data_IF_502083206374
#
_entry.id   IF_502083206374
#
_cell.length_a   1.000
_cell.length_b   1.000
_cell.length_c   1.000
_cell.angle_alpha   90.00
_cell.angle_beta   90.00
_cell.angle_gamma   90.00
#
_symmetry.space_group_name_H-M   'P 1'
#
loop_
_entity.id
_entity.type
_entity.pdbx_description
1 polymer ?
#
# COMPACT_ATOMS: atom_id res chain seq x y z
N UNK A 1 -30.09 -12.05 -25.01
CA UNK A 1 -30.32 -11.73 -23.51
C UNK A 1 -30.06 -10.76 -23.25
N UNK A 2 -29.05 -9.53 -23.48
CA UNK A 2 -27.86 -8.81 -22.79
C UNK A 2 -28.91 -7.37 -22.16
N UNK A 3 -28.68 -7.75 -20.90
CA UNK A 3 -29.14 -6.98 -19.82
C UNK A 3 -28.34 -5.49 -20.18
N UNK A 4 -28.86 -4.63 -20.47
CA UNK A 4 -28.43 -3.18 -20.38
C UNK A 4 -28.58 -2.69 -19.04
N UNK A 5 -28.09 -2.87 -18.09
CA UNK A 5 -27.86 -1.76 -16.50
C UNK A 5 -27.35 -0.61 -16.82
N UNK A 6 -28.43 0.36 -17.25
CA UNK A 6 -28.48 1.28 -17.20
C UNK A 6 -28.30 2.31 -16.12
N UNK A 7 -27.37 2.41 -15.60
CA UNK A 7 -26.86 3.38 -14.31
C UNK A 7 -26.74 4.42 -15.01
N UNK A 8 -28.07 5.41 -15.02
CA UNK A 8 -28.08 6.89 -15.84
C UNK A 8 -27.30 7.89 -14.42
N UNK A 9 -26.08 8.47 -14.81
CA UNK A 9 -25.38 8.39 -13.56
C UNK A 9 -25.86 9.70 -12.95
N UNK A 10 -25.57 10.33 -11.51
CA UNK A 10 -25.93 11.57 -11.31
C UNK A 10 -25.86 12.72 -11.95
N UNK A 11 -24.62 12.68 -12.49
CA UNK A 11 -24.47 14.06 -13.38
C UNK A 11 -25.29 13.74 -14.39
N UNK A 12 -26.38 12.96 -14.71
CA UNK A 12 -26.93 12.79 -16.00
C UNK A 12 -28.19 14.27 -15.79
N UNK A 13 -28.50 13.74 -13.99
CA UNK A 13 -29.87 14.28 -13.31
C UNK A 13 -29.72 15.79 -13.46
N UNK A 14 -28.20 16.39 -12.59
CA UNK A 14 -27.62 17.96 -12.42
C UNK A 14 -28.07 18.24 -13.88
N UNK A 15 -27.46 17.73 -14.91
CA UNK A 15 -27.15 18.32 -15.94
C UNK A 15 -28.65 19.11 -16.63
N UNK A 16 -29.44 17.78 -16.21
CA UNK A 16 -30.91 18.02 -16.92
C UNK A 16 -31.47 19.28 -16.17
N UNK A 17 -31.68 19.50 -15.19
CA UNK A 17 -31.93 20.79 -13.72
C UNK A 17 -31.15 22.31 -14.79
N UNK A 18 -30.24 21.83 -14.88
CA UNK A 18 -29.63 22.89 -15.26
C UNK A 18 -29.95 23.43 -16.16
N UNK A 19 -30.59 22.67 -17.55
CA UNK A 19 -30.73 22.81 -18.61
C UNK A 19 -32.60 23.59 -18.32
N UNK A 20 -32.78 23.15 -17.62
CA UNK A 20 -34.68 23.24 -17.16
C UNK A 20 -34.58 24.84 -16.39
N UNK A 21 -33.39 25.00 -15.34
CA UNK A 21 -33.07 26.81 -15.45
C UNK A 21 -32.46 27.62 -16.73
N UNK A 22 -32.20 27.23 -17.68
CA UNK A 22 -31.43 27.56 -18.94
C UNK A 22 -33.32 28.09 -19.89
N UNK A 23 -34.20 27.29 -19.85
CA UNK A 23 -34.73 27.20 -20.87
C UNK A 23 -35.93 28.06 -19.89
N UNK A 24 -35.99 27.92 -18.69
CA UNK A 24 -37.28 29.05 -17.74
C UNK A 24 -36.98 30.70 -17.74
N UNK A 25 -35.49 30.79 -17.92
CA UNK A 25 -34.99 32.03 -18.72
C UNK A 25 -35.06 32.75 -19.95
N UNK A 26 -34.96 31.76 -20.79
CA UNK A 26 -35.05 31.63 -22.37
C UNK A 26 -36.82 31.77 -22.49
N UNK A 27 -37.68 31.26 -21.33
CA UNK A 27 -38.92 31.52 -21.78
C UNK A 27 -39.36 32.72 -21.40
N UNK A 28 -38.58 33.16 -20.27
CA UNK A 28 -38.99 34.36 -19.42
C UNK A 28 -38.65 35.42 -20.44
N UNK A 29 -37.29 35.69 -21.52
CA UNK A 29 -37.11 36.64 -22.61
C UNK A 29 -37.82 36.53 -23.66
N UNK A 30 -38.27 35.16 -24.21
CA UNK A 30 -39.13 35.30 -25.04
C UNK A 30 -40.66 35.83 -25.07
N UNK A 31 -41.25 35.65 -23.58
CA UNK A 31 -42.53 36.33 -23.41
C UNK A 31 -42.56 38.14 -23.20
N UNK A 32 -41.09 38.54 -23.28
CA UNK A 32 -40.99 39.80 -22.66
C UNK A 32 -40.94 40.31 -24.62
N UNK A 33 -40.05 39.88 -25.39
CA UNK A 33 -40.13 39.50 -26.62
C UNK A 33 -41.16 40.10 -27.54
N UNK A 34 -42.05 38.72 -27.14
CA UNK A 34 -43.70 39.03 -27.75
C UNK A 34 -44.40 40.50 -27.09
N UNK A 35 -44.35 40.31 -25.54
CA UNK A 35 -45.65 41.79 -25.01
C UNK A 35 -45.02 43.17 -25.83
N UNK A 36 -44.10 43.23 -26.45
CA UNK A 36 -43.05 44.62 -26.91
C UNK A 36 -43.20 45.62 -25.62
N UNK A 37 -43.76 46.76 -26.51
CA UNK A 37 -43.88 48.15 -25.73
C UNK A 37 -42.52 49.50 -24.94
N UNK A 38 -42.76 50.28 -23.87
CA UNK A 38 -42.07 51.37 -23.95
C UNK A 38 -40.86 50.45 -22.41
N UNK A 39 -41.40 49.58 -21.98
CA UNK A 39 -40.46 48.98 -21.17
C UNK A 39 -40.16 47.75 -21.18
N UNK A 40 -39.90 47.65 -22.49
CA UNK A 40 -39.01 46.17 -22.97
C UNK A 40 -37.84 46.37 -22.29
N UNK A 41 -36.77 46.94 -22.84
CA UNK A 41 -35.44 47.03 -22.61
C UNK A 41 -35.31 47.11 -20.97
N UNK A 42 -35.56 47.58 -20.40
CA UNK A 42 -35.73 47.65 -18.73
C UNK A 42 -36.46 46.45 -18.05
N UNK A 43 -37.12 45.44 -18.39
CA UNK A 43 -37.47 44.24 -18.18
C UNK A 43 -36.22 43.33 -18.47
N UNK A 44 -36.00 43.29 -19.97
CA UNK A 44 -34.80 42.26 -20.47
C UNK A 44 -34.04 42.90 -19.52
N UNK A 45 -33.46 44.02 -19.04
CA UNK A 45 -32.15 44.03 -18.21
C UNK A 45 -32.34 43.65 -16.82
N UNK A 46 -33.88 43.54 -15.87
CA UNK A 46 -34.03 42.60 -14.77
C UNK A 46 -34.11 41.00 -15.00
N UNK A 47 -34.49 40.74 -16.08
CA UNK A 47 -33.93 39.29 -16.17
C UNK A 47 -32.73 38.85 -16.25
N UNK A 48 -32.02 39.50 -16.97
CA UNK A 48 -30.63 39.59 -17.43
C UNK A 48 -29.65 39.60 -15.98
N UNK A 49 -30.05 40.39 -14.95
CA UNK A 49 -29.75 40.60 -13.62
C UNK A 49 -29.88 39.98 -12.79
N UNK A 50 -31.17 39.09 -12.83
CA UNK A 50 -31.30 37.87 -11.72
C UNK A 50 -30.75 36.81 -12.40
N UNK A 51 -30.45 36.55 -13.98
CA UNK A 51 -29.20 35.80 -14.08
C UNK A 51 -28.31 35.54 -13.91
N UNK A 52 -27.57 36.72 -14.00
CA UNK A 52 -26.28 37.04 -13.61
C UNK A 52 -26.01 36.76 -11.97
N UNK A 53 -26.97 37.53 -11.43
CA UNK A 53 -27.24 37.11 -9.69
C UNK A 53 -27.23 35.72 -9.49
N UNK A 54 -27.94 34.90 -10.18
CA UNK A 54 -28.19 33.31 -9.66
C UNK A 54 -26.54 32.99 -9.61
N UNK A 55 -26.28 32.89 -10.76
CA UNK A 55 -24.64 32.23 -11.80
C UNK A 55 -23.80 32.89 -10.78
N UNK A 56 -23.95 33.91 -10.29
CA UNK A 56 -22.61 34.16 -9.57
C UNK A 56 -22.82 33.59 -7.83
N UNK A 57 -23.83 32.93 -7.51
CA UNK A 57 -24.75 32.66 -6.60
C UNK A 57 -24.31 31.12 -6.39
N UNK A 58 -24.31 30.75 -7.76
CA UNK A 58 -24.05 28.72 -8.22
C UNK A 58 -22.93 28.51 -8.19
N UNK A 59 -22.03 29.83 -8.98
CA UNK A 59 -20.25 29.51 -9.03
C UNK A 59 -19.38 29.94 -7.10
N UNK A 60 -20.40 30.84 -6.69
CA UNK A 60 -19.64 30.32 -5.11
C UNK A 60 -20.10 29.53 -4.42
N UNK A 61 -21.69 28.79 -4.66
CA UNK A 61 -20.97 27.50 -3.92
C UNK A 61 -20.48 26.52 -4.33
N UNK A 62 -20.28 26.80 -5.62
CA UNK A 62 -19.45 25.32 -6.46
C UNK A 62 -18.00 25.73 -5.70
N UNK A 63 -17.28 27.00 -5.30
CA UNK A 63 -16.51 27.36 -5.17
C UNK A 63 -16.31 26.63 -3.78
N UNK A 64 -17.15 27.01 -3.03
CA UNK A 64 -17.02 26.30 -1.67
C UNK A 64 -16.91 24.70 -1.45
N UNK A 65 -18.01 24.22 -2.24
CA UNK A 65 -18.07 22.73 -2.17
C UNK A 65 -16.42 21.91 -3.05
N UNK A 66 -16.10 22.69 -3.81
CA UNK A 66 -14.71 22.29 -4.26
C UNK A 66 -13.96 22.43 -3.40
N UNK A 67 -13.68 23.41 -2.41
CA UNK A 67 -12.99 23.66 -1.28
C UNK A 67 -12.94 22.64 -0.04
N UNK A 68 -14.19 22.59 0.21
CA UNK A 68 -14.53 21.53 0.87
C UNK A 68 -14.29 19.85 0.65
N UNK A 69 -14.18 19.95 -0.62
CA UNK A 69 -13.90 18.42 -0.94
C UNK A 69 -12.28 18.23 -0.98
N UNK A 70 -11.49 19.72 -1.48
CA UNK A 70 -9.78 19.57 -1.51
C UNK A 70 -9.58 19.67 -0.47
N UNK A 71 -10.46 20.16 0.71
CA UNK A 71 -9.94 20.19 2.15
C UNK A 71 -10.32 18.40 2.76
N UNK A 72 -11.28 17.73 2.75
CA UNK A 72 -11.45 16.57 2.58
C UNK A 72 -10.42 15.43 2.19
N UNK A 73 -10.04 15.86 1.04
CA UNK A 73 -9.19 14.87 -0.09
C UNK A 73 -7.72 15.22 0.68
N UNK A 74 -7.42 16.13 0.91
CA UNK A 74 -6.09 16.37 1.42
C UNK A 74 -5.73 16.05 2.84
N UNK A 75 -6.83 16.12 3.99
CA UNK A 75 -6.86 15.47 5.33
C UNK A 75 -6.99 13.97 5.11
N UNK A 76 -7.69 13.52 4.42
CA UNK A 76 -7.55 12.00 3.91
C UNK A 76 -6.51 11.48 3.74
N UNK A 77 -5.56 12.10 2.68
CA UNK A 77 -4.21 11.60 2.45
C UNK A 77 -3.50 12.03 3.63
N UNK A 78 -3.64 13.27 3.93
CA UNK A 78 -2.47 13.10 5.50
C UNK A 78 -2.93 12.17 6.39
N UNK A 79 -4.11 11.56 6.66
CA UNK A 79 -4.15 10.36 7.68
C UNK A 79 -3.60 9.25 6.80
N UNK A 80 -3.51 9.18 5.86
CA UNK A 80 -3.13 7.53 5.45
C UNK A 80 -1.96 7.32 4.97
N UNK A 81 -0.93 9.15 5.20
CA UNK A 81 0.35 9.02 5.24
C UNK A 81 0.83 8.57 6.53
N UNK A 82 -0.30 9.15 7.80
CA UNK A 82 0.52 8.45 8.78
C UNK A 82 0.75 7.24 9.31
N UNK A 83 -0.74 6.79 8.80
CA UNK A 83 -0.54 5.17 8.84
C UNK A 83 -0.09 4.41 8.04
N UNK A 84 0.70 5.05 7.27
CA UNK A 84 1.42 4.31 6.36
C UNK A 84 2.74 4.30 6.83
N UNK A 85 3.55 5.60 7.22
CA UNK A 85 4.63 6.00 7.70
C UNK A 85 4.28 4.78 9.50
N UNK A 86 3.42 4.64 9.79
CA UNK A 86 3.25 3.73 11.20
C UNK A 86 3.78 2.24 11.03
N UNK A 87 3.10 1.77 9.86
CA UNK A 87 2.97 0.64 9.47
C UNK A 87 4.67 -0.25 9.02
N UNK A 88 4.94 1.66 8.49
CA UNK A 88 6.13 1.33 7.85
C UNK A 88 7.63 1.36 9.39
N UNK A 89 7.56 1.86 10.23
CA UNK A 89 7.79 1.77 11.55
C UNK A 89 7.79 0.12 12.14
N UNK A 90 6.51 -0.18 12.18
CA UNK A 90 6.57 -1.57 12.77
C UNK A 90 7.17 -2.36 11.99
N UNK A 91 7.00 -2.61 10.41
CA UNK A 91 7.99 -3.23 9.49
C UNK A 91 9.17 -3.59 10.13
N UNK A 92 10.03 -2.68 9.99
CA UNK A 92 11.54 -2.10 10.24
C UNK A 92 11.97 -2.55 11.75
N UNK A 93 11.22 -2.29 12.99
CA UNK A 93 10.95 -3.03 14.31
C UNK A 93 11.21 -4.45 13.99
N UNK A 94 10.18 -4.98 13.25
CA UNK A 94 10.16 -6.46 13.09
C UNK A 94 11.20 -7.29 12.64
N UNK A 95 11.47 -6.34 11.62
CA UNK A 95 12.78 -6.57 10.70
C UNK A 95 13.89 -6.67 11.40
N UNK A 96 14.66 -5.74 12.62
CA UNK A 96 15.14 -5.50 12.95
C UNK A 96 14.77 -6.47 14.37
N UNK A 97 14.06 -6.99 14.90
CA UNK A 97 13.93 -7.91 15.72
C UNK A 97 14.52 -9.44 15.41
N UNK A 98 13.71 -10.00 13.85
CA UNK A 98 14.60 -11.24 13.64
C UNK A 98 15.99 -10.91 12.98
N UNK A 99 16.57 -10.26 12.66
CA UNK A 99 18.10 -10.18 12.64
C UNK A 99 18.79 -10.08 13.55
N UNK A 100 18.16 -9.64 14.99
CA UNK A 100 18.73 -10.05 16.59
C UNK A 100 18.46 -11.04 16.86
N UNK A 101 17.30 -12.09 16.43
CA UNK A 101 17.29 -13.64 16.77
C UNK A 101 18.39 -14.48 15.73
N UNK A 102 17.86 -13.88 14.55
CA UNK A 102 18.75 -14.89 13.49
C UNK A 102 20.88 -14.57 14.10
N UNK A 103 21.46 -13.46 14.08
CA UNK A 103 22.36 -13.42 14.85
C UNK A 103 22.58 -13.82 16.05
N UNK A 104 21.65 -14.10 16.80
CA UNK A 104 21.47 -14.96 18.05
C UNK A 104 22.08 -16.42 17.68
N UNK A 105 20.97 -17.09 17.02
CA UNK A 105 20.99 -18.12 16.52
C UNK A 105 22.31 -18.46 15.50
N UNK A 106 23.09 -17.99 15.08
CA UNK A 106 23.95 -17.87 14.18
C UNK A 106 25.45 -18.09 15.30
N UNK A 107 25.60 -16.80 16.60
CA UNK A 107 26.69 -17.04 17.70
C UNK A 107 26.11 -18.78 18.50
N UNK A 108 25.43 -19.31 18.38
CA UNK A 108 24.89 -20.62 19.01
C UNK A 108 25.42 -21.87 17.99
N UNK A 109 25.02 -21.54 16.64
CA UNK A 109 25.63 -22.51 15.46
C UNK A 109 27.16 -22.64 16.27
N UNK A 110 27.58 -21.60 15.52
CA UNK A 110 29.04 -21.33 16.01
C UNK A 110 29.59 -21.80 17.12
N UNK A 111 29.26 -21.65 18.34
CA UNK A 111 29.33 -22.24 19.54
C UNK A 111 29.26 -23.65 19.74
N UNK A 112 28.38 -24.53 18.98
CA UNK A 112 28.20 -25.57 18.87
C UNK A 112 28.86 -26.61 18.31
N UNK A 113 29.33 -25.38 16.88
CA UNK A 113 30.84 -26.21 16.27
C UNK A 113 31.98 -26.15 16.59
N UNK A 114 32.04 -25.81 17.77
CA UNK A 114 33.02 -25.05 18.40
C UNK A 114 33.09 -26.16 19.63
N UNK A 115 32.46 -26.42 19.91
CA UNK A 115 32.20 -27.97 20.81
C UNK A 115 32.74 -29.05 20.19
N UNK A 116 31.96 -29.08 19.12
CA UNK A 116 32.49 -30.63 17.85
C UNK A 116 33.65 -30.40 17.93
N UNK A 117 34.40 -29.36 17.37
CA UNK A 117 35.61 -29.26 17.03
C UNK A 117 36.74 -29.68 18.31
N UNK A 118 36.27 -29.21 19.66
CA UNK A 118 37.01 -29.37 20.68
C UNK A 118 37.07 -31.11 21.27
N UNK A 119 35.54 -31.70 21.08
CA UNK A 119 35.75 -33.03 21.09
C UNK A 119 36.56 -33.38 20.50
N UNK A 120 36.59 -33.55 18.88
CA UNK A 120 37.57 -34.17 17.84
C UNK A 120 38.45 -33.87 18.05
N UNK A 121 39.40 -33.32 18.69
CA UNK A 121 40.72 -32.38 18.89
C UNK A 121 41.68 -33.54 20.09
N UNK A 122 40.65 -33.12 21.07
CA UNK A 122 41.41 -32.77 22.37
C UNK A 122 40.59 -34.52 23.20
N UNK A 123 39.85 -34.87 22.57
CA UNK A 123 38.48 -35.84 23.47
C UNK A 123 38.14 -35.32 24.54
N UNK A 124 37.88 -34.29 24.92
CA UNK A 124 37.04 -33.85 26.01
C UNK A 124 36.34 -32.57 25.73
N UNK A 125 34.90 -32.37 26.43
CA UNK A 125 33.99 -31.37 26.30
C UNK A 125 34.09 -30.89 27.33
N UNK A 126 35.16 -29.36 26.72
CA UNK A 126 35.09 -28.14 27.75
C UNK A 126 33.91 -26.55 27.17
N UNK A 127 32.89 -26.54 27.71
CA UNK A 127 32.44 -24.97 27.49
C UNK A 127 32.67 -23.70 27.74
N UNK A 128 34.16 -24.03 28.01
CA UNK A 128 35.29 -22.78 28.29
C UNK A 128 35.01 -21.80 27.04
N UNK A 129 34.50 -20.53 27.78
CA UNK A 129 34.51 -19.38 26.27
C UNK A 129 33.33 -19.49 25.51
N UNK A 130 32.60 -20.66 26.02
CA UNK A 130 31.50 -20.61 24.50
C UNK A 130 30.24 -20.39 25.11
N UNK A 131 29.31 -19.59 25.12
CA UNK A 131 28.26 -18.87 25.49
C UNK A 131 27.03 -19.53 24.62
N UNK A 132 25.89 -19.91 24.85
CA UNK A 132 24.53 -20.18 24.37
C UNK A 132 23.76 -19.12 24.72
N UNK A 133 22.99 -18.64 24.22
CA UNK A 133 21.48 -17.66 24.17
C UNK A 133 20.28 -18.37 24.37
N UNK A 134 20.07 -18.26 25.74
CA UNK A 134 18.71 -19.09 26.64
C UNK A 134 18.04 -18.21 25.65
N UNK A 135 17.07 -19.27 25.45
CA UNK A 135 15.67 -18.76 24.70
C UNK A 135 14.57 -18.17 25.76
N UNK A 136 14.16 -17.40 25.98
CA UNK A 136 13.06 -16.27 26.33
C UNK A 136 11.75 -16.69 26.14
N UNK A 137 10.84 -16.27 26.72
CA UNK A 137 9.67 -16.46 26.44
C UNK A 137 8.97 -15.62 25.34
N UNK A 138 9.60 -14.55 25.13
CA UNK A 138 9.65 -13.58 24.12
C UNK A 138 10.15 -13.90 22.85
N UNK A 139 11.04 -15.20 22.86
CA UNK A 139 11.50 -15.68 21.38
C UNK A 139 10.56 -16.63 20.77
N UNK A 140 9.59 -17.48 21.69
CA UNK A 140 8.62 -18.16 21.87
C UNK A 140 7.55 -17.60 21.38
N UNK A 141 6.81 -16.65 21.98
CA UNK A 141 5.62 -16.32 22.05
C UNK A 141 5.69 -14.85 21.49
N UNK A 142 6.77 -13.99 21.43
CA UNK A 142 6.84 -12.88 20.95
C UNK A 142 6.80 -11.99 21.75
N UNK A 143 6.78 -10.52 21.43
CA UNK A 143 6.68 -9.39 22.66
C UNK A 143 5.47 -9.56 23.33
N UNK A 144 5.11 -9.49 24.63
CA UNK A 144 4.39 -9.68 25.33
C UNK A 144 2.73 -8.78 25.00
N UNK A 145 3.18 -7.70 24.52
CA UNK A 145 2.16 -6.47 24.40
C UNK A 145 1.41 -7.30 23.54
N UNK A 146 1.59 -8.15 22.58
CA UNK A 146 0.37 -8.53 21.32
C UNK A 146 -0.79 -9.24 22.25
N UNK A 147 -0.60 -9.54 23.62
CA UNK A 147 -2.08 -10.07 24.80
C UNK A 147 -2.49 -9.04 24.91
N UNK A 148 -2.21 -8.14 25.40
CA UNK A 148 -3.43 -6.82 25.88
C UNK A 148 -4.04 -6.14 25.39
N UNK A 149 -4.16 -6.14 24.03
CA UNK A 149 -5.31 -5.31 23.13
C UNK A 149 -6.30 -5.93 22.80
N UNK A 150 -6.47 -7.42 23.27
CA UNK A 150 -7.40 -8.35 22.41
C UNK A 150 -8.34 -8.51 24.05
N UNK A 151 -8.06 -8.12 24.67
CA UNK A 151 -9.00 -8.43 26.12
C UNK A 151 -9.58 -7.31 26.65
N UNK A 152 -9.43 -5.91 26.34
CA UNK A 152 -10.03 -4.70 26.80
C UNK A 152 -10.83 -3.92 25.50
N UNK A 153 -11.40 -5.03 24.77
CA UNK A 153 -11.93 -4.14 23.39
C UNK A 153 -13.04 -5.16 23.34
N UNK A 154 -13.87 -5.93 24.43
CA UNK A 154 -14.75 -6.69 24.93
C UNK A 154 -15.85 -5.92 25.93
N UNK A 155 -16.73 -5.59 24.87
CA UNK A 155 -17.98 -4.90 25.95
C UNK A 155 -18.18 -3.83 27.31
N UNK A 156 -18.25 -3.44 26.79
CA UNK A 156 -18.68 -1.77 27.65
C UNK A 156 -19.41 -0.78 26.87
N UNK A 157 -21.15 -0.66 27.15
CA UNK A 157 -21.99 -0.46 25.94
C UNK A 157 -21.98 1.30 25.83
N UNK A 158 -22.61 1.43 24.88
CA UNK A 158 -23.21 3.27 24.59
C UNK A 158 -23.94 3.33 25.36
N UNK A 159 -23.43 5.18 25.93
CA UNK A 159 -23.87 6.36 26.00
C UNK A 159 -23.51 7.24 25.43
N UNK A 160 -24.55 8.04 24.59
CA UNK A 160 -24.86 9.31 23.70
C UNK A 160 -23.93 9.90 24.84
N UNK A 161 -23.17 10.66 24.25
CA UNK A 161 -23.00 12.91 24.56
C UNK A 161 -22.00 13.55 23.98
N UNK A 162 -22.44 14.39 22.81
CA UNK A 162 -22.14 15.47 22.77
C UNK A 162 -22.52 16.39 22.82
N UNK A 163 -22.42 17.95 23.09
CA UNK A 163 -20.77 18.51 23.01
C UNK A 163 -20.29 19.37 24.30
N UNK A 164 -19.28 20.04 24.85
CA UNK A 164 -19.19 20.73 25.60
C UNK A 164 -17.50 20.99 25.50
N UNK A 165 -16.73 22.02 25.47
CA UNK A 165 -15.91 23.06 25.88
C UNK A 165 -14.67 22.57 26.15
N UNK A 166 -13.17 23.23 25.30
CA UNK A 166 -11.89 23.57 26.18
C UNK A 166 -11.33 23.14 27.81
N UNK A 167 -10.66 22.24 28.05
CA UNK A 167 -9.22 22.83 28.30
C UNK A 167 -8.56 21.77 28.40
N UNK A 168 -6.54 22.36 28.03
CA UNK A 168 -5.54 22.24 28.32
C UNK A 168 -5.07 20.31 28.52
N UNK A 169 -4.06 20.07 27.25
CA UNK A 169 -3.33 19.00 27.32
C UNK A 169 -1.93 19.27 26.66
N UNK A 170 -1.11 20.21 26.55
CA UNK A 170 0.13 20.81 26.50
C UNK A 170 1.38 19.24 26.96
N UNK A 171 0.67 17.98 26.86
CA UNK A 171 1.63 16.62 27.60
C UNK A 171 2.85 16.35 27.06
N UNK A 172 2.42 15.47 25.09
CA UNK A 172 2.93 14.63 24.68
C UNK A 172 3.80 15.30 23.24
N UNK A 173 4.19 16.65 23.61
CA UNK A 173 5.55 16.51 22.33
C UNK A 173 6.77 16.86 22.63
N UNK A 174 7.39 15.98 23.49
CA UNK A 174 8.83 15.96 23.80
C UNK A 174 9.79 14.76 23.83
N UNK A 175 9.33 14.13 23.03
CA UNK A 175 10.09 13.04 22.61
C UNK A 175 10.16 12.62 20.61
N UNK A 176 9.96 13.97 19.94
CA UNK A 176 10.41 13.05 18.64
C UNK A 176 11.90 14.52 18.26
N UNK A 177 12.79 14.64 19.08
CA UNK A 177 13.68 15.85 18.74
C UNK A 177 15.11 15.16 18.83
N UNK A 178 15.57 13.78 18.66
CA UNK A 178 17.28 13.72 18.69
C UNK A 178 17.39 12.26 17.67
N UNK A 179 17.28 12.72 16.41
CA UNK A 179 18.22 11.76 14.91
C UNK A 179 18.39 12.72 14.20
N UNK A 180 19.36 13.72 14.12
CA UNK A 180 19.36 13.81 13.01
C UNK A 180 20.43 15.02 13.40
N UNK A 181 21.87 14.37 13.47
CA UNK A 181 23.23 14.74 13.84
C UNK A 181 24.09 14.19 13.00
N UNK A 182 23.84 14.38 11.35
CA UNK A 182 24.98 13.65 10.81
C UNK A 182 26.44 14.77 11.17
N UNK A 183 27.14 14.20 10.86
CA UNK A 183 29.21 14.77 11.27
C UNK A 183 29.03 15.30 9.82
N UNK A 184 29.15 16.56 9.61
CA UNK A 184 29.74 16.93 8.26
C UNK A 184 30.73 16.69 7.79
N UNK A 185 30.85 16.46 6.40
CA UNK A 185 31.99 16.04 5.85
C UNK A 185 32.83 14.96 5.04
N UNK A 186 31.27 14.69 3.68
CA UNK A 186 31.40 14.36 2.61
C UNK A 186 31.54 15.13 1.59
N UNK A 187 32.52 15.02 0.40
CA UNK A 187 32.71 15.67 -0.59
C UNK A 187 31.68 15.09 -1.93
N UNK A 188 31.18 15.82 -2.28
CA UNK A 188 30.38 15.96 -3.38
C UNK A 188 30.80 14.68 -4.89
N UNK A 189 30.13 13.41 -4.13
CA UNK A 189 29.99 12.42 -4.97
C UNK A 189 28.57 12.41 -5.85
N UNK A 190 29.67 12.18 -7.29
CA UNK A 190 28.53 12.56 -8.32
C UNK A 190 27.33 11.80 -8.15
N UNK A 191 25.98 12.01 -8.55
CA UNK A 191 24.80 12.07 -8.44
C UNK A 191 25.18 10.40 -9.31
N UNK A 192 25.68 10.03 -9.72
CA UNK A 192 25.41 8.84 -10.78
C UNK A 192 25.70 7.57 -10.37
N UNK A 193 26.32 7.75 -9.52
CA UNK A 193 26.85 5.66 -8.82
C UNK A 193 25.22 5.44 -8.31
N UNK A 194 24.04 6.50 -7.37
CA UNK A 194 23.10 5.94 -6.92
C UNK A 194 22.03 5.52 -7.67
N UNK A 195 22.34 5.47 -8.83
CA UNK A 195 21.04 5.55 -10.15
C UNK A 195 21.35 3.75 -10.31
N UNK A 196 22.58 3.67 -10.13
CA UNK A 196 22.86 1.85 -10.44
C UNK A 196 22.96 1.11 -9.53
N UNK A 197 22.54 1.36 -7.87
CA UNK A 197 22.13 0.74 -7.09
C UNK A 197 20.63 0.45 -7.12
N UNK A 198 19.86 1.25 -7.54
CA UNK A 198 18.47 1.14 -7.67
C UNK A 198 17.91 0.32 -8.85
N UNK A 199 19.21 0.14 -9.84
CA UNK A 199 18.68 -0.41 -10.97
C UNK A 199 19.00 -1.95 -10.42
N UNK A 200 19.77 -2.40 -10.09
CA UNK A 200 20.22 -3.45 -9.66
C UNK A 200 18.97 -4.27 -8.22
N UNK A 201 18.80 -3.34 -7.31
CA UNK A 201 17.73 -3.71 -6.49
C UNK A 201 16.43 -4.01 -7.26
N UNK A 202 16.01 -2.95 -7.74
CA UNK A 202 14.84 -3.45 -8.77
C UNK A 202 14.94 -4.70 -9.51
N UNK A 203 15.73 -4.79 -10.64
CA UNK A 203 16.13 -6.25 -11.25
C UNK A 203 16.11 -7.78 -10.31
N UNK A 204 16.83 -7.39 -8.94
CA UNK A 204 16.80 -8.31 -7.92
C UNK A 204 15.31 -8.88 -7.75
N UNK A 205 14.79 -7.79 -7.56
CA UNK A 205 13.42 -7.50 -6.54
C UNK A 205 12.21 -8.27 -8.02
N UNK A 206 12.36 -7.95 -8.88
CA UNK A 206 11.96 -8.37 -10.43
C UNK A 206 12.23 -10.05 -10.44
N UNK A 207 13.31 -10.70 -10.63
CA UNK A 207 13.91 -11.59 -10.51
C UNK A 207 12.99 -12.47 -8.96
N UNK A 208 13.16 -12.30 -8.38
CA UNK A 208 12.57 -12.92 -7.00
C UNK A 208 11.37 -12.51 -7.28
N UNK A 209 10.39 -11.65 -7.48
CA UNK A 209 9.20 -11.89 -7.85
C UNK A 209 8.94 -12.89 -9.00
N UNK A 210 9.32 -13.06 -9.69
CA UNK A 210 9.12 -14.03 -11.00
C UNK A 210 9.67 -15.53 -10.19
N UNK A 211 10.56 -15.48 -9.13
CA UNK A 211 10.45 -17.19 -8.92
C UNK A 211 9.39 -17.43 -7.64
N UNK A 212 8.90 -16.57 -6.73
CA UNK A 212 7.97 -16.61 -6.21
C UNK A 212 6.46 -16.61 -7.17
N UNK A 213 6.52 -16.01 -7.93
CA UNK A 213 5.39 -16.98 -8.77
C UNK A 213 5.41 -17.92 -9.45
N UNK A 214 6.46 -18.83 -9.29
CA UNK A 214 6.74 -19.88 -10.17
C UNK A 214 6.65 -20.70 -9.20
N UNK A 215 6.81 -20.40 -7.80
CA UNK A 215 6.35 -21.60 -6.47
C UNK A 215 5.09 -21.18 -6.43
N UNK A 216 3.87 -20.01 -6.31
CA UNK A 216 2.79 -20.11 -6.30
C UNK A 216 1.98 -20.77 -7.08
N UNK A 217 2.53 -20.81 -8.27
CA UNK A 217 1.80 -22.24 -9.78
C UNK A 217 2.31 -23.52 -9.50
N UNK A 218 3.68 -23.81 -8.73
CA UNK A 218 3.91 -24.98 -8.32
C UNK A 218 2.39 -25.34 -7.64
N UNK A 219 2.47 -25.19 -6.02
CA UNK A 219 1.90 -25.41 -5.07
C UNK A 219 0.06 -24.99 -5.15
N UNK A 220 -0.24 -24.27 -6.61
CA UNK A 220 -1.39 -24.50 -6.88
C UNK A 220 -1.80 -25.79 -7.78
N UNK A 221 -0.79 -26.24 -8.51
CA UNK A 221 -0.90 -27.64 -8.94
C UNK A 221 -0.68 -28.86 -7.83
N UNK A 222 0.26 -28.77 -6.95
CA UNK A 222 -0.44 -29.55 -5.88
C UNK A 222 -1.43 -29.30 -5.04
N UNK A 223 -1.73 -28.51 -4.91
CA UNK A 223 -3.41 -28.40 -3.90
C UNK A 223 -4.21 -29.06 -4.94
N UNK A 224 -4.58 -29.00 -6.41
CA UNK A 224 -5.26 -29.28 -7.29
C UNK A 224 -5.13 -30.84 -7.15
N UNK A 225 -4.14 -31.34 -6.77
CA UNK A 225 -3.99 -33.20 -7.30
C UNK A 225 -4.31 -33.10 -5.43
N UNK A 226 -4.48 -32.90 -4.71
CA UNK A 226 -4.69 -33.09 -2.93
C UNK A 226 -6.11 -33.02 -3.41
N UNK A 227 -7.11 -32.19 -4.07
CA UNK A 227 -8.16 -32.17 -4.23
C UNK A 227 -9.13 -33.19 -4.97
N UNK A 228 -8.40 -33.45 -6.15
CA UNK A 228 -8.73 -34.44 -6.83
C UNK A 228 -8.30 -36.06 -5.76
N UNK A 229 -7.15 -36.32 -4.86
CA UNK A 229 -7.11 -37.29 -3.98
C UNK A 229 -8.24 -37.06 -3.57
N UNK A 230 -8.49 -36.10 -2.67
CA UNK A 230 -9.81 -36.13 -1.60
C UNK A 230 -10.79 -36.94 -2.25
N UNK A 231 -11.35 -36.44 -3.80
CA UNK A 231 -12.18 -36.86 -4.38
C UNK A 231 -12.17 -37.64 -4.96
N UNK A 232 -11.33 -38.79 -5.32
CA UNK A 232 -11.38 -39.88 -5.58
C UNK A 232 -11.14 -40.59 -4.27
N UNK A 233 -10.86 -40.72 -2.99
CA UNK A 233 -10.75 -41.01 -1.46
C UNK A 233 -12.35 -41.19 -1.08
N UNK A 234 -13.39 -39.73 -1.62
CA UNK A 234 -14.68 -39.94 -1.25
C UNK A 234 -15.55 -40.70 -2.27
N UNK A 235 -15.53 -41.21 -3.41
CA UNK A 235 -15.79 -41.72 -4.37
C UNK A 235 -15.85 -43.31 -3.70
N UNK A 236 -14.20 -43.71 -3.45
CA UNK A 236 -13.97 -45.08 -3.02
C UNK A 236 -14.87 -45.76 -1.45
N UNK A 237 -14.63 -44.29 -0.63
CA UNK A 237 -15.79 -45.09 0.05
C UNK A 237 -16.83 -44.97 0.38
N UNK A 238 -17.87 -43.69 -0.57
CA UNK A 238 -18.90 -44.01 -0.86
C UNK A 238 -18.70 -45.66 -1.50
N UNK A 239 -18.28 -46.15 -2.62
CA UNK A 239 -17.83 -47.30 -3.30
C UNK A 239 -18.40 -48.57 -1.95
N UNK A 240 -17.51 -48.47 -1.04
CA UNK A 240 -17.23 -49.25 -0.48
C UNK A 240 -18.55 -49.62 0.64
N UNK A 241 -19.82 -48.80 1.11
CA UNK A 241 -20.88 -48.34 1.97
C UNK A 241 -22.23 -49.11 0.72
N UNK A 242 -21.97 -49.34 -0.38
CA UNK A 242 -22.76 -49.54 -1.23
C UNK A 242 -22.82 -51.41 -1.34
N UNK A 243 -21.64 -52.04 -0.85
CA UNK A 243 -21.66 -53.57 -1.11
C UNK A 243 -21.97 -54.24 0.67
N UNK A 244 -21.82 -53.62 1.60
CA UNK A 244 -22.53 -53.89 3.10
C UNK A 244 -23.46 -53.98 3.29
N UNK A 245 -24.44 -53.25 2.38
CA UNK A 245 -25.86 -53.01 2.57
C UNK A 245 -26.77 -54.05 2.39
N UNK A 246 -25.79 -55.58 2.78
CA UNK A 246 -26.40 -56.97 2.64
C UNK A 246 -27.30 -57.11 3.92
N UNK A 247 -28.69 -57.85 2.87
CA UNK A 247 -30.02 -57.67 3.53
C UNK A 247 -30.06 -58.63 4.82
N UNK A 248 -29.18 -58.56 6.06
CA UNK A 248 -29.18 -59.23 6.76
C UNK A 248 -30.06 -58.47 7.86
N UNK A 249 -30.40 -57.21 8.17
CA UNK A 249 -31.09 -56.66 9.13
C UNK A 249 -32.77 -56.68 8.97
N UNK A 250 -33.10 -57.42 7.97
CA UNK A 250 -34.69 -57.32 8.00
C UNK A 250 -35.20 -58.46 8.52
N UNK A 251 -34.77 -59.82 8.86
CA UNK A 251 -35.40 -61.05 10.02
C UNK A 251 -35.18 -60.58 11.32
N UNK A 252 -34.45 -60.04 11.95
CA UNK A 252 -34.41 -60.13 13.49
C UNK A 252 -35.25 -58.93 14.08
N UNK A 253 -36.14 -58.36 12.99
CA UNK A 253 -37.09 -57.04 12.85
C UNK A 253 -38.66 -57.72 13.17
N UNK A 254 -38.72 -59.40 12.42
CA UNK A 254 -39.87 -59.39 12.52
C UNK A 254 -40.66 -61.05 14.24
N UNK A 255 -38.93 -61.40 14.52
CA UNK A 255 -39.04 -62.32 15.66
C UNK A 255 -39.19 -61.67 16.73
N UNK A 256 -39.41 -60.66 17.08
CA UNK A 256 -39.75 -59.84 18.22
C UNK A 256 -41.07 -59.25 18.30
N UNK A 257 -42.09 -59.34 17.57
CA UNK A 257 -43.42 -59.72 17.68
C UNK A 257 -43.90 -59.91 17.55
N UNK A 258 -44.22 -61.66 17.81
CA UNK A 258 -44.47 -62.89 17.74
C UNK A 258 -44.58 -63.62 18.48
N UNK A 259 -44.77 -63.46 19.77
CA UNK A 259 -44.66 -64.10 21.19
C UNK A 259 -45.41 -63.53 22.28
N UNK A 260 -46.64 -62.62 21.67
CA UNK A 260 -47.52 -62.01 22.82
C UNK A 260 -48.80 -62.01 22.80
N UNK A 261 -49.59 -63.41 22.04
CA UNK A 261 -50.47 -63.75 21.64
C UNK A 261 -51.08 -64.87 22.22
N UNK A 262 -51.04 -65.88 23.35
CA UNK A 262 -51.58 -66.87 23.91
C UNK A 262 -52.31 -66.19 25.33
N UNK A 263 -53.98 -66.08 25.13
CA UNK A 263 -54.88 -66.52 26.37
C UNK A 263 -54.44 -67.72 27.02
N UNK A 264 -54.50 -67.78 28.46
CA UNK A 264 -55.15 -68.82 28.99
C UNK A 264 -54.90 -68.56 30.51
N UNK A 265 -56.22 -68.80 31.32
CA UNK A 265 -56.38 -68.75 32.85
C UNK A 265 -55.70 -69.88 33.31
N UNK A 266 -55.10 -69.52 34.68
CA UNK A 266 -54.88 -70.55 35.83
C UNK A 266 -55.19 -69.83 37.05
N UNK A 267 -56.68 -70.38 37.49
CA UNK A 267 -56.94 -69.76 39.12
C UNK A 267 -56.10 -70.65 39.79
N UNK A 268 -55.57 -70.54 41.01
CA UNK A 268 -56.17 -71.15 42.45
C UNK A 268 -54.47 -71.64 42.77
N UNK A 269 -54.33 -71.10 44.04
CA UNK A 269 -53.96 -71.45 45.20
C UNK A 269 -52.69 -71.83 45.45
N UNK A 270 -51.77 -71.25 46.09
CA UNK A 270 -50.90 -71.76 47.00
C UNK A 270 -50.54 -70.46 48.06
N UNK A 271 -51.17 -70.85 49.77
CA UNK A 271 -50.88 -70.08 50.44
C UNK A 271 -49.59 -69.45 51.51
N UNK A 272 -49.82 -68.81 51.94
CA UNK A 272 -48.66 -68.24 53.47
C UNK A 272 -47.12 -68.95 53.03
N UNK A 273 -45.91 -67.61 53.20
CA UNK A 273 -45.24 -67.15 53.91
C UNK A 273 -44.87 -66.23 54.20
N UNK A 274 -45.67 -65.31 55.35
CA UNK A 274 -45.30 -64.04 55.73
C UNK A 274 -43.63 -64.24 56.66
N UNK A 275 -42.61 -63.82 55.99
CA UNK A 275 -41.49 -63.42 56.44
C UNK A 275 -41.75 -61.68 56.69
N UNK A 276 -41.73 -61.11 57.66
CA UNK A 276 -40.97 -59.62 58.12
C UNK A 276 -39.81 -59.81 58.07
N UNK A 277 -39.08 -59.55 56.66
CA UNK A 277 -37.71 -59.17 56.48
C UNK A 277 -37.93 -58.16 56.55
N UNK A 278 -37.06 -57.02 58.06
CA UNK A 278 -36.87 -55.77 57.92
C UNK A 278 -36.56 -55.23 56.57
N UNK A 279 -36.79 -55.07 55.36
CA UNK A 279 -36.25 -54.51 54.27
C UNK A 279 -36.70 -52.68 54.70
N UNK A 280 -36.74 -52.12 55.13
CA UNK A 280 -37.34 -50.76 55.37
C UNK A 280 -36.09 -49.23 54.77
N UNK A 281 -34.76 -50.02 54.68
CA UNK A 281 -33.73 -48.90 55.21
C UNK A 281 -32.94 -48.77 53.77
N UNK A 282 -32.26 -49.93 53.66
CA UNK A 282 -32.06 -50.33 51.90
C UNK A 282 -32.85 -50.07 50.95
N UNK A 283 -33.79 -49.78 51.14
CA UNK A 283 -34.85 -49.78 49.91
C UNK A 283 -34.74 -47.78 49.57
N UNK A 284 -34.76 -47.48 50.32
CA UNK A 284 -34.80 -45.66 50.62
C UNK A 284 -33.64 -45.23 49.35
N UNK A 285 -32.30 -45.54 49.97
CA UNK A 285 -31.23 -45.20 49.62
C UNK A 285 -31.25 -45.65 47.86
N UNK A 286 -31.84 -46.92 47.47
CA UNK A 286 -31.91 -47.51 46.23
C UNK A 286 -32.70 -46.33 45.31
N UNK A 287 -34.06 -45.66 46.22
CA UNK A 287 -34.69 -44.77 45.09
C UNK A 287 -34.21 -42.74 45.23
N UNK A 288 -33.36 -43.31 46.39
CA UNK A 288 -32.54 -41.67 45.94
C UNK A 288 -31.47 -42.06 45.09
N UNK A 289 -30.82 -43.04 45.31
CA UNK A 289 -29.49 -43.18 44.13
C UNK A 289 -30.30 -43.13 42.64
N UNK A 290 -31.17 -43.48 42.42
CA UNK A 290 -31.95 -43.48 41.23
C UNK A 290 -32.30 -42.09 41.05
N UNK A 291 -33.32 -41.22 41.66
CA UNK A 291 -33.79 -40.01 41.45
C UNK A 291 -32.76 -39.06 41.16
N UNK A 292 -31.65 -39.49 42.00
CA UNK A 292 -30.47 -38.61 42.02
C UNK A 292 -29.36 -38.57 40.37
N UNK A 293 -29.74 -40.41 40.12
CA UNK A 293 -29.44 -40.14 38.47
C UNK A 293 -29.84 -39.62 37.67
N UNK A 294 -31.42 -39.33 38.04
CA UNK A 294 -32.20 -38.85 36.81
C UNK A 294 -32.42 -37.77 36.65
N UNK A 295 -32.25 -36.74 37.46
CA UNK A 295 -31.76 -35.43 37.71
C UNK A 295 -30.46 -35.04 37.33
N UNK A 296 -29.39 -35.91 37.28
CA UNK A 296 -28.29 -35.73 36.88
C UNK A 296 -28.19 -36.01 35.12
N UNK A 297 -28.94 -37.19 34.54
CA UNK A 297 -29.38 -37.31 33.53
C UNK A 297 -30.66 -36.44 32.69
N UNK A 298 -30.88 -35.28 33.46
CA UNK A 298 -31.98 -34.06 33.04
C UNK A 298 -30.75 -33.01 33.05
N UNK A 299 -29.94 -32.66 33.96
CA UNK A 299 -29.41 -31.66 33.82
C UNK A 299 -28.26 -31.99 32.70
N UNK A 300 -27.60 -33.54 32.41
CA UNK A 300 -26.57 -33.09 31.15
C UNK A 300 -27.62 -33.25 30.05
N UNK A 301 -29.03 -33.56 29.79
CA UNK A 301 -30.00 -32.81 28.69
C UNK A 301 -29.71 -31.83 28.41
N UNK A 302 -30.38 -31.40 29.32
CA UNK A 302 -30.28 -29.36 29.17
C UNK A 302 -29.26 -29.01 28.69
N UNK A 303 -28.18 -29.23 29.27
CA UNK A 303 -26.90 -28.92 29.11
C UNK A 303 -26.12 -28.97 27.54
N UNK A 304 -26.67 -30.34 27.31
CA UNK A 304 -26.36 -30.72 25.43
C UNK A 304 -27.34 -29.72 24.82
N UNK A 305 -28.52 -29.77 24.81
CA UNK A 305 -29.64 -28.91 24.33
C UNK A 305 -28.71 -27.81 24.27
N UNK A 306 -28.29 -26.93 25.39
CA UNK A 306 -27.47 -25.39 25.22
C UNK A 306 -26.38 -25.16 24.37
N UNK A 307 -25.79 -26.63 24.54
CA UNK A 307 -24.43 -26.64 23.42
C UNK A 307 -24.60 -26.90 22.05
N UNK A 308 -25.95 -27.44 21.80
CA UNK A 308 -26.44 -27.59 20.30
C UNK A 308 -26.31 -26.15 20.28
N UNK A 309 -27.88 -25.64 20.54
CA UNK A 309 -27.82 -23.91 20.03
C UNK A 309 -26.90 -23.26 20.15
N UNK A 310 -25.42 -23.15 20.49
CA UNK A 310 -24.61 -21.84 21.07
C UNK A 310 -23.73 -23.01 19.16
N UNK A 311 -23.69 -23.96 19.03
CA UNK A 311 -22.85 -24.71 18.37
C UNK A 311 -23.47 -24.39 16.90
N UNK A 312 -25.20 -24.32 16.32
CA UNK A 312 -26.01 -23.66 15.57
C UNK A 312 -25.67 -21.74 15.63
N UNK A 313 -25.52 -21.10 16.79
CA UNK A 313 -25.52 -19.84 16.24
C UNK A 313 -23.88 -19.51 16.16
N UNK A 314 -22.40 -20.63 16.60
CA UNK A 314 -21.26 -20.29 16.07
C UNK A 314 -21.61 -20.42 14.27
N UNK A 315 -22.02 -21.56 14.06
CA UNK A 315 -22.09 -22.32 12.70
C UNK A 315 -22.70 -21.10 11.67
N UNK A 316 -23.42 -19.64 12.37
CA UNK A 316 -24.32 -19.32 11.41
C UNK A 316 -23.12 -17.90 11.79
N UNK A 317 -22.39 -17.50 12.52
CA UNK A 317 -21.76 -16.96 12.52
C UNK A 317 -20.43 -16.96 11.70
N UNK A 318 -19.77 -18.44 11.45
CA UNK A 318 -18.71 -18.85 10.71
C UNK A 318 -19.38 -18.63 9.15
N UNK A 319 -20.49 -18.95 8.98
CA UNK A 319 -20.62 -18.45 7.64
C UNK A 319 -20.95 -16.93 7.18
N UNK A 320 -21.01 -16.19 8.13
CA UNK A 320 -21.13 -14.60 7.75
C UNK A 320 -20.09 -14.27 7.74
N UNK A 321 -19.16 -14.30 8.46
CA UNK A 321 -17.51 -14.11 8.56
C UNK A 321 -17.29 -14.54 7.08
N UNK A 322 -17.49 -15.39 6.48
CA UNK A 322 -17.31 -16.36 5.40
C UNK A 322 -17.69 -15.34 4.18
N UNK A 323 -18.70 -14.98 4.08
CA UNK A 323 -19.54 -13.87 2.72
C UNK A 323 -18.94 -12.71 3.34
N UNK A 324 -18.24 -12.35 4.11
CA UNK A 324 -18.11 -10.83 4.21
C UNK A 324 -16.37 -11.12 3.80
N UNK A 325 -15.66 -11.98 3.70
CA UNK A 325 -14.32 -12.37 3.33
C UNK A 325 -14.78 -12.44 1.90
N UNK A 326 -15.23 -13.32 1.30
CA UNK A 326 -15.57 -13.34 0.09
C UNK A 326 -16.28 -11.99 -1.03
N UNK A 327 -16.73 -11.21 0.07
CA UNK A 327 -17.31 -9.73 -0.41
C UNK A 327 -15.93 -9.15 -0.70
N UNK A 328 -14.36 -8.64 0.68
CA UNK A 328 -14.12 -8.22 0.28
C UNK A 328 -12.64 -8.71 -0.63
N UNK A 329 -12.84 -10.15 -0.74
CA UNK A 329 -11.94 -10.23 -1.46
C UNK A 329 -11.95 -9.60 -3.17
N UNK A 330 -13.79 -9.48 -3.50
CA UNK A 330 -14.40 -9.15 -4.56
C UNK A 330 -13.84 -7.68 -4.81
N UNK A 331 -13.69 -7.14 -3.64
CA UNK A 331 -13.17 -5.51 -3.51
C UNK A 331 -12.08 -5.58 -3.87
N UNK A 332 -11.24 -6.16 -3.38
CA UNK A 332 -9.76 -6.32 -3.08
C UNK A 332 -9.47 -6.46 -5.02
N UNK A 333 -10.15 -7.60 -5.65
CA UNK A 333 -9.65 -7.77 -7.09
C UNK A 333 -10.36 -6.32 -7.71
N UNK A 334 -11.34 -5.82 -7.50
CA UNK A 334 -11.95 -4.93 -8.25
C UNK A 334 -10.99 -3.82 -7.69
N UNK A 335 -10.72 -3.17 -7.20
CA UNK A 335 -9.48 -2.42 -6.53
C UNK A 335 -8.02 -2.56 -7.67
N UNK A 336 -7.50 -3.69 -7.82
CA UNK A 336 -6.05 -4.56 -8.67
C UNK A 336 -6.78 -3.65 -10.62
N UNK A 337 -7.88 -4.03 -10.46
CA UNK A 337 -8.15 -3.96 -12.16
C UNK A 337 -8.42 -2.48 -11.95
N UNK A 338 -9.11 -1.65 -11.53
CA UNK A 338 -8.98 0.03 -11.33
C UNK A 338 -8.04 0.47 -11.23
N UNK A 339 -6.73 -0.33 -10.48
CA UNK A 339 -5.25 0.14 -10.75
C UNK A 339 -4.77 0.10 -12.03
N UNK A 340 -4.75 -0.85 -12.60
CA UNK A 340 -4.54 -1.54 -13.47
C UNK A 340 -4.85 -1.06 -14.52
N UNK A 341 -6.10 -0.40 -14.59
CA UNK A 341 -6.79 0.60 -15.71
C UNK A 341 -5.89 2.19 -15.84
N UNK A 342 -6.24 2.68 -14.55
CA UNK A 342 -5.41 3.97 -13.82
C UNK A 342 -3.45 4.09 -14.87
N UNK A 343 -3.16 2.81 -14.43
CA UNK A 343 -1.51 2.87 -14.55
C UNK A 343 -1.64 2.91 -16.22
N UNK A 344 -2.59 2.01 -16.74
CA UNK A 344 -2.39 1.88 -18.54
C UNK A 344 -2.77 3.26 -19.10
N UNK A 345 -3.56 4.25 -18.52
CA UNK A 345 -4.03 5.50 -18.73
C UNK A 345 -2.74 6.14 -18.32
N UNK A 346 -2.18 6.28 -17.54
CA UNK A 346 -0.81 6.91 -17.56
C UNK A 346 0.01 6.74 -17.94
N UNK A 347 0.09 5.42 -18.82
CA UNK A 347 1.39 4.80 -19.23
C UNK A 347 0.71 5.35 -21.14
N UNK A 348 -0.39 5.37 -20.99
CA UNK A 348 -1.06 6.35 -22.53
C UNK A 348 -0.75 7.73 -22.83
N UNK A 349 -1.33 8.64 -21.79
CA UNK A 349 -0.75 10.12 -21.23
C UNK A 349 0.69 10.02 -21.70
N UNK A 350 1.72 9.73 -20.80
CA UNK A 350 2.97 10.05 -21.34
C UNK A 350 3.32 9.30 -22.61
N UNK A 351 2.43 8.54 -23.45
CA UNK A 351 3.46 7.84 -24.75
C UNK A 351 2.58 9.30 -25.66
N UNK A 352 1.53 9.93 -25.55
CA UNK A 352 1.31 11.28 -26.16
C UNK A 352 1.99 12.52 -25.77
N UNK A 353 2.01 12.64 -24.67
CA UNK A 353 3.10 13.64 -24.31
C UNK A 353 4.57 13.21 -24.84
N UNK A 354 5.13 12.43 -25.10
CA UNK A 354 6.20 12.31 -25.66
C UNK A 354 5.83 12.44 -26.99
N UNK A 355 5.11 12.27 -27.78
CA UNK A 355 4.40 12.18 -29.28
C UNK A 355 4.26 13.57 -29.62
N UNK A 356 3.49 14.18 -28.31
CA UNK A 356 3.29 15.95 -29.00
C UNK A 356 5.33 16.66 -28.93
N UNK A 357 5.87 16.35 -28.00
CA UNK A 357 7.06 16.90 -28.02
C UNK A 357 8.47 16.71 -28.57
N UNK A 358 7.81 15.42 -29.21
CA UNK A 358 8.53 15.17 -30.46
C UNK A 358 8.50 15.98 -31.67
N UNK A 359 7.00 16.15 -31.83
CA UNK A 359 5.97 16.65 -32.74
C UNK A 359 6.45 18.50 -33.13
N UNK A 360 6.99 18.66 -31.58
CA UNK A 360 7.49 20.27 -31.23
C UNK A 360 8.81 20.48 -32.00
N UNK A 361 9.56 19.35 -31.11
CA UNK A 361 11.21 19.27 -31.74
C UNK A 361 11.00 19.05 -32.94
N UNK A 362 10.73 18.64 -33.72
CA UNK A 362 10.89 18.93 -35.21
C UNK A 362 10.19 19.85 -35.94
N UNK A 363 9.30 20.59 -35.41
CA UNK A 363 9.34 21.82 -35.88
C UNK A 363 9.99 22.76 -35.08
N UNK A 364 10.60 23.06 -34.54
CA UNK A 364 11.46 23.54 -33.96
C UNK A 364 12.35 23.56 -34.86
N UNK A 365 13.31 22.15 -35.48
CA UNK A 365 14.29 22.17 -35.92
C UNK A 365 14.24 22.53 -37.15
N UNK A 366 12.87 22.41 -37.87
CA UNK A 366 12.49 22.59 -39.45
C UNK A 366 13.28 24.35 -39.25
N UNK A 367 12.33 25.24 -38.24
CA UNK A 367 12.16 26.51 -38.29
C UNK A 367 13.55 26.84 -37.94
N UNK A 368 13.92 26.36 -37.30
CA UNK A 368 16.04 26.15 -37.17
C UNK A 368 16.45 26.47 -38.25
N UNK A 369 16.37 25.63 -39.35
CA UNK A 369 16.90 24.88 -40.41
C UNK A 369 16.50 26.31 -41.32
N UNK A 370 14.94 26.85 -41.77
CA UNK A 370 14.78 27.91 -42.12
C UNK A 370 15.20 29.10 -42.04
N UNK A 371 15.60 29.45 -40.50
CA UNK A 371 16.66 30.57 -40.16
C UNK A 371 17.98 30.69 -40.82
N UNK A 372 18.67 29.31 -40.67
CA UNK A 372 20.00 29.60 -40.91
C UNK A 372 20.01 29.39 -42.46
N UNK A 373 19.26 28.73 -43.57
CA UNK A 373 19.18 28.64 -45.05
C UNK A 373 18.98 30.86 -45.19
N UNK A 374 18.00 31.70 -44.46
CA UNK A 374 18.00 32.70 -44.65
C UNK A 374 19.47 33.61 -44.20
N UNK A 375 19.91 33.23 -43.20
CA UNK A 375 21.30 33.21 -43.06
C UNK A 375 22.29 32.82 -44.00
N UNK A 376 22.30 32.29 -44.61
CA UNK A 376 23.51 32.01 -45.75
C UNK A 376 23.22 32.25 -46.54
N UNK A 377 21.77 32.52 -47.25
CA UNK A 377 21.61 33.43 -48.36
C UNK A 377 21.75 35.03 -48.38
N UNK A 378 21.62 35.67 -47.33
CA UNK A 378 21.88 36.92 -46.84
C UNK A 378 23.25 36.92 -46.82
N UNK A 379 24.03 35.94 -46.39
CA UNK A 379 25.65 36.05 -46.18
C UNK A 379 26.01 36.36 -47.79
N UNK A 380 25.68 34.83 -48.61
CA UNK A 380 26.08 35.23 -50.06
C UNK A 380 25.75 36.06 -50.80
N UNK A 381 24.37 37.39 -50.42
CA UNK A 381 24.16 38.51 -50.99
C UNK A 381 25.10 39.17 -50.91
N UNK A 382 25.25 39.48 -49.80
CA UNK A 382 26.62 40.41 -48.75
C UNK A 382 27.89 40.47 -49.47
N UNK A 383 28.22 39.01 -50.09
CA UNK A 383 29.61 38.61 -50.92
C UNK A 383 29.32 39.15 -52.43
N UNK A 384 28.31 38.94 -52.77
CA UNK A 384 28.17 39.23 -53.85
C UNK A 384 28.09 41.01 -54.36
N UNK A 385 27.46 41.61 -53.37
CA UNK A 385 27.64 43.09 -53.22
C UNK A 385 28.80 43.45 -52.74
N UNK A 386 29.50 42.90 -51.87
CA UNK A 386 31.09 43.33 -51.61
C UNK A 386 32.03 42.97 -53.02
N UNK A 387 31.71 41.91 -53.76
CA UNK A 387 32.61 41.63 -54.98
C UNK A 387 32.07 43.02 -55.80
N UNK A 388 31.19 43.18 -56.08
CA UNK A 388 30.65 44.54 -57.28
C UNK A 388 31.51 45.95 -56.49
N UNK A 389 31.57 46.02 -55.57
CA UNK A 389 31.66 47.04 -54.77
C UNK A 389 33.55 47.37 -54.90
N UNK A 390 34.44 45.94 -55.17
CA UNK A 390 35.18 46.40 -55.67
C UNK A 390 36.12 45.99 -56.64
N UNK A 391 34.87 46.14 -57.46
CA UNK A 391 35.23 46.13 -59.41
C UNK A 391 34.89 47.49 -59.19
N UNK A 392 34.11 48.12 -58.76
CA UNK A 392 33.55 49.63 -59.05
C UNK A 392 34.76 50.43 -58.23
N UNK A 393 35.48 50.33 -57.50
CA UNK A 393 36.16 51.04 -56.48
C UNK A 393 37.69 50.76 -57.39
N UNK A 394 38.05 49.77 -58.27
CA UNK A 394 39.13 49.99 -58.48
C UNK A 394 39.21 51.08 -59.64
N UNK A 395 40.14 51.61 -60.18
CA UNK A 395 40.01 52.77 -60.78
C UNK A 395 40.57 52.52 -62.15
N UNK A 396 39.86 52.70 -63.21
CA UNK A 396 40.22 52.19 -64.52
C UNK A 396 41.61 52.97 -64.86
N UNK A 397 42.98 52.57 -65.21
CA UNK A 397 44.05 53.34 -66.00
C UNK A 397 44.98 54.06 -64.61
N UNK A 398 45.63 53.25 -64.43
CA UNK A 398 46.94 53.53 -64.32
C UNK A 398 48.15 52.22 -64.78
N UNK A 399 48.73 52.90 -65.93
CA UNK A 399 49.72 52.54 -66.73
C UNK A 399 50.47 51.83 -66.10
N UNK A 400 50.91 50.01 -66.32
CA UNK A 400 52.32 49.89 -66.62
C UNK A 400 53.20 51.32 -66.98
N UNK A 401 54.10 51.68 -65.60
CA UNK A 401 55.86 51.73 -65.80
C UNK A 401 56.30 52.30 -64.61
N UNK A 402 57.14 51.45 -64.17
CA UNK A 402 58.08 51.98 -63.26
C UNK A 402 58.72 51.34 -62.01
N UNK A 403 59.41 50.79 -61.51
CA UNK A 403 60.45 50.13 -60.34
C UNK A 403 60.42 49.47 -59.51
N UNK A 404 61.13 48.10 -60.06
CA UNK A 404 62.07 47.27 -59.64
C UNK A 404 63.23 47.77 -58.04
N UNK A 405 63.09 46.86 -57.35
CA UNK A 405 63.85 46.90 -56.55
C UNK A 405 63.71 47.52 -54.89
N UNK A 406 64.42 46.12 -53.47
CA UNK A 406 64.22 46.25 -52.38
C UNK A 406 63.78 45.10 -52.01
N UNK A 407 64.29 44.30 -51.45
CA UNK A 407 65.32 43.12 -50.68
C UNK A 407 64.85 43.77 -49.52
N UNK A 408 64.69 42.82 -48.55
CA UNK A 408 64.53 42.70 -47.18
C UNK A 408 63.90 41.63 -46.55
N UNK A 409 64.96 40.95 -45.90
CA UNK A 409 64.97 39.65 -45.30
C UNK A 409 64.19 40.08 -43.76
N UNK A 410 63.47 39.42 -42.89
CA UNK A 410 63.44 38.94 -42.04
C UNK A 410 63.12 37.40 -41.34
N UNK A 411 63.99 36.51 -40.73
CA UNK A 411 63.44 35.93 -39.89
C UNK A 411 62.65 34.77 -39.66
N UNK A 412 62.59 33.72 -39.89
CA UNK A 412 62.01 32.46 -39.25
C UNK A 412 62.59 32.63 -37.58
N UNK A 413 61.34 32.37 -37.24
CA UNK A 413 61.49 31.27 -35.49
C UNK A 413 60.49 30.48 -35.57
N UNK A 414 60.60 29.20 -35.70
CA UNK A 414 60.30 28.07 -35.01
C UNK A 414 59.56 28.27 -34.04
N UNK A 415 58.36 27.62 -33.43
CA UNK A 415 58.06 27.49 -32.04
C UNK A 415 56.82 26.26 -32.51
N UNK A 416 57.58 25.18 -32.15
CA UNK A 416 56.47 23.88 -32.01
C UNK A 416 56.31 24.17 -30.34
N UNK A 417 54.79 23.41 -30.89
CA UNK A 417 54.37 23.56 -29.13
C UNK A 417 52.91 22.97 -29.27
N UNK A 418 52.12 21.87 -29.43
CA UNK A 418 51.17 20.94 -29.55
C UNK A 418 50.66 21.57 -28.02
N UNK A 419 49.40 21.54 -27.96
CA UNK A 419 48.28 20.80 -26.85
C UNK A 419 47.01 20.93 -27.35
N UNK A 420 46.30 19.72 -27.38
CA UNK A 420 44.71 20.35 -26.95
C UNK A 420 43.98 20.48 -25.84
N UNK A 421 43.20 21.48 -26.23
CA UNK A 421 42.68 21.58 -24.83
C UNK A 421 40.89 22.22 -25.54
N UNK A 422 39.90 21.23 -25.38
CA UNK A 422 38.53 21.37 -25.09
C UNK A 422 37.68 22.81 -24.96
N UNK A 423 37.33 23.46 -25.61
CA UNK A 423 36.34 24.54 -25.32
C UNK A 423 35.38 24.22 -24.35
N UNK A 424 34.89 24.73 -23.11
CA UNK A 424 33.61 24.48 -22.55
C UNK A 424 33.03 26.22 -22.95
N UNK A 425 31.93 26.12 -23.30
CA UNK A 425 31.27 27.41 -24.00
C UNK A 425 30.67 27.72 -22.25
N UNK A 426 30.88 29.19 -22.33
CA UNK A 426 30.68 30.07 -20.93
C UNK A 426 28.98 30.16 -21.22
N UNK A 427 27.97 29.75 -19.75
CA UNK A 427 26.27 30.06 -19.67
C UNK A 427 26.26 31.87 -19.29
N UNK A 428 25.23 31.96 -20.05
CA UNK A 428 25.04 33.92 -19.41
C UNK A 428 24.27 34.00 -18.31
N UNK A 429 24.98 34.70 -17.67
CA UNK A 429 24.54 35.45 -16.14
C UNK A 429 22.51 35.99 -16.76
N UNK A 430 22.03 35.45 -15.64
CA UNK A 430 20.55 35.95 -15.56
C UNK A 430 20.34 36.68 -14.03
N UNK A 431 19.80 38.17 -14.09
CA UNK A 431 20.14 39.02 -13.16
C UNK A 431 19.29 38.52 -11.99
N UNK A 432 19.60 39.02 -10.93
CA UNK A 432 18.84 39.66 -9.41
C UNK A 432 16.95 39.71 -9.64
N UNK A 433 16.67 39.95 -8.83
CA UNK A 433 15.51 40.31 -8.10
C UNK A 433 15.07 39.71 -6.80
N UNK A 434 15.20 40.98 -5.97
CA UNK A 434 14.27 40.69 -4.60
C UNK A 434 14.55 39.24 -3.38
N UNK A 435 14.87 39.77 -2.44
CA UNK A 435 14.26 40.31 -1.36
C UNK A 435 12.93 39.39 -0.43
N UNK A 436 13.15 39.33 0.62
CA UNK A 436 12.64 39.07 1.94
C UNK A 436 12.85 38.86 3.13
N UNK A 437 12.68 39.20 4.05
CA UNK A 437 12.83 39.48 5.46
C UNK A 437 12.96 38.41 6.19
N UNK A 438 14.11 37.96 7.16
CA UNK A 438 14.63 36.89 8.15
C UNK A 438 14.10 37.74 9.50
N UNK A 439 13.13 37.79 10.47
CA UNK A 439 13.49 38.45 11.78
C UNK A 439 14.19 37.56 12.76
N UNK A 440 15.56 38.40 13.24
CA UNK A 440 16.07 38.31 14.60
C UNK A 440 15.69 37.28 15.66
N UNK A 441 16.25 36.42 16.52
CA UNK A 441 16.40 35.54 17.41
C UNK A 441 17.13 36.30 18.19
N UNK A 442 16.69 36.72 19.29
CA UNK A 442 17.57 36.86 20.68
C UNK A 442 18.15 35.72 21.45
N UNK A 443 19.32 36.57 21.50
CA UNK A 443 20.93 35.80 22.27
C UNK A 443 19.93 35.77 23.89
N UNK A 444 20.01 34.33 24.36
CA UNK A 444 20.66 34.42 25.56
C UNK A 444 21.55 33.08 26.27
N UNK A 445 22.90 33.69 26.86
CA UNK A 445 23.32 32.81 27.31
C UNK A 445 23.00 31.86 29.05
N UNK A 446 23.69 31.24 28.46
CA UNK A 446 23.77 30.07 29.86
C UNK A 446 25.06 29.47 30.08
N UNK A 447 26.27 29.54 30.92
CA UNK A 447 27.77 29.27 31.06
C UNK A 447 27.34 27.39 32.10
N UNK A 448 28.03 26.82 31.43
CA UNK A 448 27.66 25.39 32.03
C UNK A 448 28.61 24.64 31.88
N UNK A 449 30.26 24.73 33.04
CA UNK A 449 31.33 24.23 33.14
C UNK A 449 31.34 22.64 33.96
N UNK A 450 31.95 21.69 33.12
CA UNK A 450 32.56 20.47 33.93
C UNK A 450 31.94 19.34 33.28
N UNK A 451 32.74 18.02 33.34
CA UNK A 451 34.04 17.63 33.01
C UNK A 451 34.28 16.89 32.51
N UNK A 452 36.23 16.77 32.78
CA UNK A 452 36.68 15.71 31.92
C UNK A 452 36.53 14.36 32.48
N UNK A 453 36.59 13.23 31.81
CA UNK A 453 37.43 12.33 31.87
C UNK A 453 37.56 11.27 30.85
N UNK A 454 38.79 10.56 31.20
CA UNK A 454 39.45 10.37 30.40
C UNK A 454 39.63 8.40 30.45
N UNK A 455 40.75 7.87 29.55
CA UNK A 455 40.39 6.79 29.25
C UNK A 455 39.50 6.21 28.35
N UNK A 456 39.50 5.61 27.52
CA UNK A 456 40.88 4.65 26.71
C UNK A 456 41.43 3.78 25.39
N UNK A 457 41.73 4.02 24.46
CA UNK A 457 42.72 2.93 23.89
C UNK A 457 42.59 1.63 23.92
N UNK A 458 42.26 1.38 22.88
CA UNK A 458 43.06 0.26 22.26
C UNK A 458 42.52 -0.22 20.69
N UNK A 459 43.37 0.15 19.98
CA UNK A 459 43.62 -0.73 18.42
C UNK A 459 44.08 -1.73 18.52
N UNK A 460 43.66 -2.88 18.38
CA UNK A 460 44.55 -4.20 16.79
C UNK A 460 43.93 -4.17 15.60
N UNK A 461 45.11 -3.52 14.79
CA UNK A 461 44.94 -4.31 13.49
C UNK A 461 45.67 -5.54 13.85
N UNK A 462 45.10 -6.71 12.73
CA UNK A 462 46.20 -7.40 12.03
C UNK A 462 45.91 -8.20 10.76
N UNK A 463 46.74 -8.09 9.92
CA UNK A 463 46.54 -8.20 8.32
C UNK A 463 47.26 -10.02 8.52
N UNK A 464 46.63 -10.42 7.51
CA UNK A 464 47.49 -11.36 6.50
C UNK A 464 48.26 -12.19 7.37
N UNK A 465 47.37 -13.32 7.33
CA UNK A 465 48.47 -14.44 5.94
C UNK A 465 47.75 -15.68 5.56
#
# INVERSE_FOLDING_TARGET
>A
MEAQCGRVSRGDQTLDILKEVQRAYEQRMDRIEQQGGRNKLELQVEVLRAWVSDLVSQNSLLVRVVEDLELEATSRLALERRKHTEMSLERRAEAAALRRRLARKDADLRGLLEVLRRLREFDYCTLDGIHFFEVTESDIFGPSDWREQKLESGDSGARRARPGSHTQDEGCLKLIRHCSKEPGGVGKKKPFERSSELKILYDSLQKENSAKDREIRRLNKDMQQYEQTIMNLKNEMNQCHCRDASPIVKKDAEIMTTDCAIERECDKDEEAVKQPVSVDDDTADYYETLQQMEDNLKSSSSSIRTLRQVNVALSEEAHALRRVCAALDQQCRAAVTRAQFKDDLIREMRRQLKQAKAKQCRAAATRAQFRDDIIWEMRRQLKHAKAKLKEESLPRNFSKDLVESGDHEFVRQSGHGGDTARGRRATPRRGVHAAMDTPQQPESGSEGRGHRLAAGDDGMSFQSN
#
